data_IF_717382208005
#
_entry.id   IF_717382208005
#
_cell.length_a   1.000
_cell.length_b   1.000
_cell.length_c   1.000
_cell.angle_alpha   90.00
_cell.angle_beta   90.00
_cell.angle_gamma   90.00
#
_symmetry.space_group_name_H-M   'P 1'
#
loop_
_entity.id
_entity.type
_entity.pdbx_description
1 polymer ?
#
# COMPACT_ATOMS: atom_id res chain seq x y z
N UNK A 1 -6.20 24.75 33.84
CA UNK A 1 -5.54 23.72 34.09
C UNK A 1 -4.46 23.35 32.92
N UNK A 2 -3.48 24.07 32.86
CA UNK A 2 -2.13 24.05 33.68
C UNK A 2 -1.77 23.02 34.58
N UNK A 3 -0.37 22.33 33.59
CA UNK A 3 0.78 22.04 34.17
C UNK A 3 1.36 21.45 33.27
N UNK A 4 1.84 20.93 32.11
CA UNK A 4 2.91 20.32 31.41
C UNK A 4 4.18 20.97 31.14
N UNK A 5 4.41 22.66 31.04
CA UNK A 5 5.43 23.11 30.89
C UNK A 5 6.65 23.27 31.95
N UNK A 6 6.29 21.95 33.35
CA UNK A 6 7.29 22.23 34.21
C UNK A 6 8.40 21.30 34.18
N UNK A 7 7.94 20.18 33.49
CA UNK A 7 8.67 19.05 33.08
C UNK A 7 10.23 19.12 32.19
N UNK A 8 9.79 19.66 31.51
CA UNK A 8 10.99 20.13 30.87
C UNK A 8 12.22 20.54 30.94
N UNK A 9 11.73 21.47 31.59
CA UNK A 9 12.67 22.39 32.65
C UNK A 9 13.37 21.85 33.32
N UNK A 10 13.40 21.59 34.50
CA UNK A 10 13.98 20.30 35.26
C UNK A 10 15.15 19.55 34.98
N UNK A 11 14.55 18.75 33.81
CA UNK A 11 15.73 18.09 33.32
C UNK A 11 17.11 18.42 32.48
N UNK A 12 16.85 20.08 32.24
CA UNK A 12 17.74 20.66 31.43
C UNK A 12 19.04 21.06 32.43
N UNK A 13 18.58 21.34 33.74
CA UNK A 13 19.61 21.27 35.04
C UNK A 13 20.10 20.80 35.77
N UNK A 14 20.22 19.13 35.34
CA UNK A 14 20.78 18.08 35.78
C UNK A 14 22.25 17.87 34.75
N UNK A 15 22.44 18.39 33.33
CA UNK A 15 23.19 18.19 32.87
C UNK A 15 23.95 18.72 32.17
N UNK A 16 24.13 20.63 32.60
CA UNK A 16 25.08 21.20 31.98
C UNK A 16 25.24 21.50 30.57
N UNK A 17 23.97 20.88 29.81
CA UNK A 17 23.79 20.89 28.14
C UNK A 17 22.79 22.40 28.45
N UNK A 18 23.29 22.80 27.06
CA UNK A 18 22.58 24.28 26.29
C UNK A 18 20.69 23.65 26.27
N UNK A 19 19.99 24.57 26.62
CA UNK A 19 18.51 23.98 25.90
C UNK A 19 18.57 23.57 25.02
N UNK A 20 18.08 22.37 24.43
CA UNK A 20 17.86 21.40 23.55
C UNK A 20 16.49 21.82 23.36
N UNK A 21 16.52 22.65 22.07
CA UNK A 21 14.98 23.29 21.18
C UNK A 21 14.38 22.07 21.17
N UNK A 22 13.43 21.81 20.84
CA UNK A 22 12.41 20.77 20.52
C UNK A 22 12.69 20.93 19.00
N UNK A 23 12.71 19.65 18.68
CA UNK A 23 13.11 19.54 17.39
C UNK A 23 11.78 20.33 16.51
N UNK A 24 12.05 20.53 15.30
CA UNK A 24 11.19 21.30 14.58
C UNK A 24 10.66 20.09 14.29
N UNK A 25 9.41 20.10 13.88
CA UNK A 25 8.55 18.82 13.50
C UNK A 25 8.62 18.48 11.98
N UNK A 26 9.66 19.22 11.22
CA UNK A 26 10.65 18.07 10.00
C UNK A 26 11.63 17.12 10.99
N UNK A 27 12.21 17.75 11.28
CA UNK A 27 13.38 16.61 12.19
C UNK A 27 12.25 15.30 12.69
N UNK A 28 11.79 15.72 13.75
CA UNK A 28 10.96 14.58 14.13
C UNK A 28 10.53 13.57 12.99
N UNK A 29 9.73 13.88 11.89
CA UNK A 29 8.93 13.29 10.94
C UNK A 29 9.99 12.56 10.58
N UNK A 30 11.03 13.26 9.89
CA UNK A 30 12.61 12.51 9.14
C UNK A 30 12.78 11.29 10.13
N UNK A 31 13.14 11.83 11.06
CA UNK A 31 13.50 10.32 12.48
C UNK A 31 12.70 9.41 12.22
N UNK A 32 11.59 9.53 12.35
CA UNK A 32 10.73 8.57 12.14
C UNK A 32 10.44 7.80 10.90
N UNK A 33 10.49 8.54 9.81
CA UNK A 33 10.96 8.41 8.65
C UNK A 33 11.82 6.86 8.12
N UNK A 34 12.86 6.90 9.26
CA UNK A 34 13.87 5.84 9.17
C UNK A 34 13.64 4.46 10.08
N UNK A 35 12.66 4.79 11.26
CA UNK A 35 12.22 3.84 12.02
C UNK A 35 11.71 2.16 11.15
N UNK A 36 11.91 1.35 11.53
CA UNK A 36 11.24 -0.09 11.46
C UNK A 36 10.00 -0.07 11.05
N UNK A 37 9.27 0.92 12.33
CA UNK A 37 8.03 1.12 12.83
C UNK A 37 6.74 0.95 12.07
N UNK A 38 6.67 1.99 10.70
CA UNK A 38 6.07 2.38 10.52
C UNK A 38 6.23 1.61 8.52
N UNK A 39 7.02 0.70 8.62
CA UNK A 39 7.44 -0.36 7.08
C UNK A 39 7.03 -1.68 7.82
N UNK A 40 7.03 -1.75 9.26
CA UNK A 40 6.60 -3.19 9.92
C UNK A 40 5.10 -3.00 9.88
N UNK A 41 3.90 -1.60 10.32
CA UNK A 41 2.71 -1.46 10.54
C UNK A 41 2.26 -1.40 8.92
N UNK A 42 3.14 -1.00 7.75
CA UNK A 42 2.54 -1.21 6.93
C UNK A 42 2.44 -2.52 6.10
N UNK A 43 3.78 -3.57 6.23
CA UNK A 43 3.73 -5.17 6.00
C UNK A 43 2.62 -5.90 6.13
N UNK A 44 2.55 -5.74 8.09
CA UNK A 44 1.24 -6.27 8.63
C UNK A 44 -0.17 -6.98 7.56
N UNK A 45 -0.34 -6.13 7.14
CA UNK A 45 -1.84 -6.27 7.08
C UNK A 45 -1.25 -7.66 5.54
N UNK A 46 -0.45 -7.41 4.63
CA UNK A 46 0.03 -8.39 4.09
C UNK A 46 0.39 -9.78 4.31
N UNK A 47 1.26 -9.77 5.84
CA UNK A 47 1.96 -10.82 6.42
C UNK A 47 0.44 -11.79 6.67
N UNK A 48 -0.69 -10.96 7.41
CA UNK A 48 -1.87 -11.90 7.69
C UNK A 48 -2.73 -12.41 6.85
N UNK A 49 -2.45 -11.85 5.75
CA UNK A 49 -3.45 -12.10 4.58
C UNK A 49 -2.41 -13.38 3.85
N UNK A 50 -1.24 -13.37 3.45
CA UNK A 50 -0.60 -14.24 3.13
C UNK A 50 -0.55 -15.49 3.91
N UNK A 51 -0.07 -15.61 5.39
CA UNK A 51 -0.42 -16.51 6.56
C UNK A 51 -2.17 -17.24 6.13
N UNK A 52 -3.05 -16.24 5.90
CA UNK A 52 -4.31 -16.88 5.94
C UNK A 52 -3.89 -17.94 4.48
N UNK A 53 -3.84 -17.30 3.20
CA UNK A 53 -3.58 -17.94 2.17
C UNK A 53 -3.31 -19.17 1.91
N UNK A 54 -1.71 -19.23 2.90
CA UNK A 54 -1.33 -20.31 3.01
C UNK A 54 -1.58 -21.08 3.78
N UNK A 55 -2.29 -20.87 4.98
CA UNK A 55 -2.87 -21.83 5.76
C UNK A 55 -4.35 -22.43 4.85
N UNK A 56 -5.08 -21.44 4.15
CA UNK A 56 -6.18 -21.89 3.38
C UNK A 56 -5.82 -23.03 1.89
N UNK A 57 -4.86 -22.78 1.45
CA UNK A 57 -3.81 -23.82 0.35
C UNK A 57 -3.86 -24.92 1.08
N UNK A 58 -3.36 -25.24 1.79
CA UNK A 58 -3.46 -26.28 2.69
C UNK A 58 -4.53 -27.45 3.26
N UNK A 59 -5.35 -26.37 3.71
CA UNK A 59 -6.58 -27.47 3.70
C UNK A 59 -7.80 -27.12 2.50
N UNK A 60 -7.25 -26.90 1.52
CA UNK A 60 -8.35 -26.80 0.23
C UNK A 60 -8.92 -28.21 0.23
N UNK A 61 -9.89 -28.28 -0.27
CA UNK A 61 -10.62 -29.34 -0.90
C UNK A 61 -10.58 -30.34 -2.07
N UNK A 62 -9.68 -29.28 -2.95
CA UNK A 62 -9.61 -29.70 -4.60
C UNK A 62 -8.19 -28.84 -4.84
N UNK A 63 -7.74 -28.78 -6.13
CA UNK A 63 -6.39 -28.83 -6.56
C UNK A 63 -6.52 -27.39 -7.07
N UNK A 64 -7.26 -27.03 -7.70
CA UNK A 64 -7.82 -25.91 -8.67
C UNK A 64 -8.05 -24.58 -6.88
N UNK A 65 -8.84 -25.05 -6.23
CA UNK A 65 -9.19 -24.13 -4.96
C UNK A 65 -7.60 -23.61 -4.20
N UNK A 66 -6.73 -24.62 -3.89
CA UNK A 66 -5.73 -24.63 -3.50
C UNK A 66 -4.85 -23.82 -4.43
N UNK A 67 -4.76 -23.67 -5.76
CA UNK A 67 -3.68 -23.27 -6.83
C UNK A 67 -4.50 -21.42 -6.95
N UNK A 68 -5.38 -21.63 -6.47
CA UNK A 68 -5.97 -20.05 -6.36
C UNK A 68 -5.72 -20.00 -5.06
N UNK A 69 -5.55 -20.20 -3.76
CA UNK A 69 -5.28 -19.69 -2.76
C UNK A 69 -3.40 -19.32 -2.99
N UNK A 70 -2.68 -20.11 -3.33
CA UNK A 70 -1.33 -20.15 -3.44
C UNK A 70 -0.64 -18.74 -4.47
N UNK A 71 -1.90 -18.59 -5.51
CA UNK A 71 -2.14 -17.42 -6.46
C UNK A 71 -1.93 -16.26 -5.53
N UNK A 72 -3.40 -15.98 -4.85
CA UNK A 72 -3.71 -14.76 -3.50
C UNK A 72 -2.81 -14.73 -2.59
N UNK A 73 -1.66 -16.08 -2.54
CA UNK A 73 -1.08 -15.67 -1.30
C UNK A 73 0.45 -14.98 -2.22
N UNK A 74 1.33 -15.22 -3.06
CA UNK A 74 1.73 -14.54 -3.93
C UNK A 74 1.94 -13.14 -4.22
N UNK A 75 0.36 -12.46 -4.71
CA UNK A 75 -0.07 -11.83 -4.47
C UNK A 75 -0.18 -10.74 -3.52
N UNK A 76 -0.29 -11.49 -1.93
CA UNK A 76 0.23 -10.48 -0.87
C UNK A 76 1.60 -10.53 -0.92
N UNK A 77 2.56 -11.17 -1.45
CA UNK A 77 3.83 -10.96 -1.19
C UNK A 77 4.36 -10.38 -1.90
N UNK A 78 3.77 -10.11 -2.61
CA UNK A 78 4.59 -8.69 -3.83
C UNK A 78 4.55 -7.40 -3.62
N UNK A 79 3.64 -7.24 -2.56
CA UNK A 79 3.97 -6.13 -1.74
C UNK A 79 5.29 -5.97 -1.28
N UNK A 80 5.70 -6.60 -0.73
CA UNK A 80 6.82 -6.99 0.58
C UNK A 80 8.10 -6.52 0.31
N UNK A 81 8.75 -6.69 -1.41
CA UNK A 81 9.96 -5.95 -2.00
C UNK A 81 9.46 -4.69 -1.94
N UNK A 82 8.25 -3.78 -2.26
CA UNK A 82 8.10 -2.40 -2.18
C UNK A 82 7.96 -2.25 -0.99
N UNK A 83 7.74 -2.73 0.48
CA UNK A 83 8.24 -2.24 1.27
C UNK A 83 9.31 -2.20 2.08
N UNK A 84 10.01 -3.28 1.79
CA UNK A 84 11.85 -3.87 2.01
C UNK A 84 12.89 -2.51 1.26
N UNK A 85 12.44 -2.23 0.10
CA UNK A 85 13.23 -1.42 -0.85
C UNK A 85 12.96 -0.19 -0.44
N UNK A 86 11.26 0.26 0.36
CA UNK A 86 11.42 1.52 0.91
C UNK A 86 11.98 1.75 2.11
N UNK A 87 12.10 0.68 2.94
CA UNK A 87 13.02 1.04 4.45
C UNK A 87 14.22 0.90 3.76
N UNK A 88 14.65 0.40 3.17
CA UNK A 88 16.55 0.26 2.50
C UNK A 88 16.48 1.62 1.86
N UNK A 89 15.92 2.26 1.26
CA UNK A 89 16.06 3.62 0.81
C UNK A 89 16.07 4.69 1.74
N UNK A 90 15.14 4.38 2.58
CA UNK A 90 15.03 5.31 4.00
C UNK A 90 16.58 5.69 4.81
N UNK A 91 17.22 4.71 4.62
CA UNK A 91 18.60 4.15 5.37
C UNK A 91 19.55 4.68 5.09
N UNK A 92 19.64 5.15 3.19
CA UNK A 92 20.74 5.22 2.44
C UNK A 92 20.65 6.96 2.07
N UNK A 93 21.82 7.64 2.46
CA UNK A 93 22.52 9.09 1.89
C UNK A 93 23.09 9.10 0.87
N UNK A 94 23.48 8.06 0.09
CA UNK A 94 24.42 7.98 -0.78
C UNK A 94 23.36 8.41 -2.08
N UNK A 95 23.69 9.24 -3.03
CA UNK A 95 22.90 9.31 -4.23
C UNK A 95 22.43 8.68 -5.08
N UNK A 96 23.66 7.72 -5.40
CA UNK A 96 23.74 6.61 -6.59
C UNK A 96 22.79 5.35 -5.41
N UNK A 97 23.19 5.17 -4.85
CA UNK A 97 22.25 3.90 -4.50
C UNK A 97 21.12 4.02 -3.52
N UNK A 98 20.78 5.82 -3.35
CA UNK A 98 19.90 6.25 -3.32
C UNK A 98 18.88 5.77 -4.97
N UNK A 99 19.18 6.06 -5.66
CA UNK A 99 18.88 5.65 -6.98
C UNK A 99 18.38 5.01 -7.64
N UNK A 100 19.21 3.62 -7.41
CA UNK A 100 19.31 2.16 -7.38
C UNK A 100 18.12 1.57 -6.52
N UNK A 101 17.93 2.10 -5.81
CA UNK A 101 16.97 1.06 -4.35
C UNK A 101 15.70 1.79 -4.99
N UNK A 102 15.49 3.47 -5.54
CA UNK A 102 13.86 3.97 -6.04
C UNK A 102 13.93 3.08 -7.36
N UNK A 103 14.66 2.66 -8.27
CA UNK A 103 14.34 1.88 -9.28
C UNK A 103 13.61 0.81 -9.10
N UNK A 104 14.64 0.16 -8.56
CA UNK A 104 14.17 -1.36 -7.72
C UNK A 104 12.88 -1.10 -7.38
N UNK A 105 12.60 -0.17 -6.58
CA UNK A 105 11.04 0.10 -5.59
C UNK A 105 9.90 0.04 -6.52
N UNK A 106 10.51 0.93 -7.69
CA UNK A 106 9.69 1.51 -8.85
C UNK A 106 9.15 0.57 -9.77
N UNK A 107 9.86 -0.56 -10.02
CA UNK A 107 9.81 -2.02 -10.63
C UNK A 107 8.96 -2.66 -9.73
N UNK A 108 9.42 -2.97 -8.74
CA UNK A 108 8.89 -4.17 -7.32
C UNK A 108 6.96 -3.22 -7.95
N UNK A 109 6.81 -2.01 -7.36
CA UNK A 109 5.81 -1.45 -7.09
C UNK A 109 4.37 -1.47 -8.40
N UNK A 110 5.15 -1.76 -9.61
CA UNK A 110 5.28 -2.10 -10.91
C UNK A 110 4.41 -3.46 -11.21
N UNK A 111 5.60 -4.06 -10.72
CA UNK A 111 4.98 -5.79 -10.84
C UNK A 111 3.73 -6.10 -9.94
N UNK A 112 4.01 -5.62 -7.96
CA UNK A 112 2.66 -5.45 -7.80
C UNK A 112 1.43 -4.72 -7.89
N UNK A 113 0.98 -3.64 -8.40
CA UNK A 113 -0.18 -3.43 -9.09
C UNK A 113 -0.03 -3.67 -10.45
N UNK A 114 0.12 -4.33 -11.18
CA UNK A 114 0.48 -5.52 -12.25
C UNK A 114 -0.72 -6.51 -12.18
N UNK A 115 -0.05 -6.89 -11.23
CA UNK A 115 -0.17 -8.44 -10.82
C UNK A 115 -1.71 -8.34 -9.70
N UNK A 116 -1.75 -6.98 -8.88
CA UNK A 116 -3.26 -6.71 -8.04
C UNK A 116 -4.09 -6.64 -8.86
N UNK A 117 -4.07 -5.38 -9.99
CA UNK A 117 -4.63 -4.94 -11.06
C UNK A 117 -5.46 -6.28 -11.46
N UNK A 118 -4.77 -7.39 -12.44
CA UNK A 118 -4.89 -8.20 -12.86
C UNK A 118 -5.90 -9.37 -12.08
N UNK A 119 -5.58 -9.39 -11.05
CA UNK A 119 -6.21 -10.09 -10.03
C UNK A 119 -7.59 -9.66 -9.84
N UNK A 120 -7.75 -8.20 -9.43
CA UNK A 120 -9.13 -8.13 -8.78
C UNK A 120 -9.88 -7.66 -10.17
N UNK A 121 -10.07 -7.54 -11.71
CA UNK A 121 -10.08 -7.30 -13.25
C UNK A 121 -10.50 -8.95 -13.63
N UNK A 122 -10.03 -10.18 -12.94
CA UNK A 122 -10.42 -11.53 -13.18
C UNK A 122 -11.20 -11.88 -11.97
N UNK A 123 -10.47 -12.48 -10.90
CA UNK A 123 -11.12 -12.71 -10.07
C UNK A 123 -12.18 -12.38 -9.06
N UNK A 124 -12.31 -10.76 -8.91
CA UNK A 124 -13.45 -9.76 -8.07
C UNK A 124 -14.49 -9.73 -9.39
N UNK A 125 -13.88 -8.79 -10.24
CA UNK A 125 -15.02 -7.75 -10.81
C UNK A 125 -15.70 -9.21 -12.45
N UNK A 126 -14.60 -10.53 -12.85
CA UNK A 126 -15.02 -11.17 -13.79
C UNK A 126 -14.30 -11.28 -14.80
N UNK A 127 -14.02 -9.77 -15.10
CA UNK A 127 -14.00 -8.99 -16.40
C UNK A 127 -13.19 -9.94 -17.61
N UNK A 128 -12.43 -10.39 -17.02
CA UNK A 128 -11.29 -11.20 -18.13
C UNK A 128 -12.14 -12.58 -18.61
N UNK A 129 -13.05 -13.04 -17.97
CA UNK A 129 -13.97 -14.25 -18.30
C UNK A 129 -14.75 -14.04 -19.46
N UNK A 130 -14.85 -15.45 -20.38
CA UNK A 130 -15.76 -14.70 -21.34
C UNK A 130 -17.23 -14.64 -20.96
N UNK A 131 -17.89 -13.64 -21.65
CA UNK A 131 -19.25 -12.81 -21.61
C UNK A 131 -20.11 -13.87 -21.68
N UNK A 132 -21.31 -14.38 -21.09
CA UNK A 132 -22.32 -15.20 -21.86
C UNK A 132 -22.85 -14.59 -23.24
N UNK A 133 -23.42 -15.28 -23.73
CA UNK A 133 -23.15 -15.09 -25.19
C UNK A 133 -25.02 -13.85 -25.90
N UNK A 134 -25.79 -13.94 -24.38
CA UNK A 134 -27.18 -13.22 -24.27
C UNK A 134 -26.84 -12.09 -23.13
N UNK A 135 -25.63 -11.45 -22.50
CA UNK A 135 -25.90 -10.51 -21.15
C UNK A 135 -25.42 -9.45 -21.39
N UNK A 136 -25.27 -8.79 -22.85
CA UNK A 136 -24.78 -7.45 -23.47
C UNK A 136 -23.70 -6.98 -22.47
N UNK A 137 -23.32 -7.91 -21.77
CA UNK A 137 -22.59 -7.37 -20.84
C UNK A 137 -20.78 -7.71 -21.23
N UNK A 138 -19.85 -6.86 -21.45
CA UNK A 138 -18.30 -7.55 -21.75
C UNK A 138 -17.86 -8.13 -20.46
N UNK A 139 -17.60 -9.02 -20.36
CA UNK A 139 -16.88 -9.73 -19.20
C UNK A 139 -17.40 -9.68 -18.24
N UNK A 140 -17.97 -9.41 -17.60
CA UNK A 140 -18.86 -9.26 -15.97
C UNK A 140 -19.46 -10.55 -16.02
N UNK A 141 -19.00 -10.81 -14.26
CA UNK A 141 -20.03 -12.17 -13.66
C UNK A 141 -20.99 -12.08 -14.13
N UNK A 142 -21.62 -13.06 -14.30
CA UNK A 142 -23.39 -13.28 -14.69
C UNK A 142 -24.09 -12.94 -13.79
N UNK A 143 -23.71 -13.14 -12.12
CA UNK A 143 -24.74 -12.31 -10.86
C UNK A 143 -23.93 -11.55 -10.48
N UNK A 144 -24.41 -10.21 -10.66
CA UNK A 144 -24.15 -8.60 -10.03
C UNK A 144 -25.04 -8.67 -8.67
N UNK A 145 -24.29 -8.18 -7.64
CA UNK A 145 -24.73 -8.43 -6.07
C UNK A 145 -25.07 -6.66 -5.74
N UNK A 146 -24.82 -5.76 -7.02
CA UNK A 146 -24.62 -4.32 -6.54
C UNK A 146 -25.61 -3.88 -7.48
N UNK A 147 -26.68 -2.86 -6.91
CA UNK A 147 -27.95 -2.07 -7.50
C UNK A 147 -27.17 -1.10 -8.06
N UNK A 148 -26.84 -1.07 -9.57
CA UNK A 148 -25.76 -0.48 -10.03
C UNK A 148 -25.63 -0.51 -11.89
N UNK A 149 -26.29 -1.64 -11.91
CA UNK A 149 -26.03 -2.44 -13.41
C UNK A 149 -24.70 -2.32 -13.91
N UNK A 150 -24.42 -2.60 -14.87
CA UNK A 150 -22.75 -2.67 -15.52
C UNK A 150 -22.46 -1.37 -15.26
N UNK A 151 -22.56 -0.25 -15.74
CA UNK A 151 -21.85 1.10 -15.57
C UNK A 151 -21.25 1.02 -14.01
N UNK A 152 -21.58 0.89 -13.26
CA UNK A 152 -20.97 0.92 -11.78
C UNK A 152 -19.94 -0.25 -11.79
N UNK A 153 -19.78 -1.24 -12.03
CA UNK A 153 -18.41 -2.32 -12.00
C UNK A 153 -17.66 -1.68 -12.62
N UNK A 154 -17.61 -1.43 -14.36
CA UNK A 154 -16.39 -0.67 -15.17
C UNK A 154 -16.16 0.34 -14.58
N UNK A 155 -16.81 1.71 -13.93
CA UNK A 155 -16.58 2.74 -13.07
C UNK A 155 -15.46 2.36 -11.53
N UNK A 156 -16.05 1.04 -11.40
CA UNK A 156 -15.24 0.86 -10.04
C UNK A 156 -13.85 0.33 -10.54
N UNK A 157 -13.42 -0.38 -11.78
CA UNK A 157 -12.36 -0.96 -11.94
C UNK A 157 -11.54 -0.11 -12.45
N UNK A 158 -12.49 1.12 -13.24
CA UNK A 158 -11.28 2.77 -13.40
C UNK A 158 -10.77 3.32 -12.51
N UNK A 159 -11.89 3.41 -11.23
CA UNK A 159 -11.07 3.86 -9.97
C UNK A 159 -10.20 3.43 -9.23
N UNK A 160 -10.39 2.06 -9.15
CA UNK A 160 -8.86 1.28 -8.24
C UNK A 160 -8.45 1.49 -9.49
N UNK A 161 -7.64 1.20 -10.82
CA UNK A 161 -6.65 1.57 -11.68
C UNK A 161 -5.95 2.79 -11.00
N UNK A 162 -7.25 3.94 -11.66
CA UNK A 162 -6.46 5.14 -10.96
C UNK A 162 -6.06 5.29 -9.41
N UNK A 163 -6.74 4.98 -8.28
CA UNK A 163 -6.03 4.97 -6.91
C UNK A 163 -4.80 3.78 -6.80
N UNK A 164 -4.31 2.94 -7.60
CA UNK A 164 -3.02 2.20 -7.69
C UNK A 164 -2.57 2.81 -8.57
N UNK A 165 -2.43 3.25 -9.34
CA UNK A 165 -1.52 4.48 -9.96
C UNK A 165 -1.18 4.91 -8.97
N UNK A 166 -2.39 6.44 -8.02
CA UNK A 166 -1.67 7.12 -7.20
C UNK A 166 -1.03 6.59 -6.39
N UNK A 167 -1.27 5.23 -5.98
CA UNK A 167 -0.61 5.07 -4.54
C UNK A 167 0.86 4.27 -5.10
N UNK A 168 0.91 3.94 -6.37
CA UNK A 168 2.50 3.36 -6.98
C UNK A 168 3.04 5.06 -7.43
N UNK A 169 2.25 5.99 -7.77
CA UNK A 169 2.84 7.35 -7.97
C UNK A 169 3.73 7.80 -6.76
N UNK A 170 3.37 7.47 -5.61
CA UNK A 170 3.96 7.93 -4.52
C UNK A 170 5.52 7.62 -4.41
N UNK A 171 6.18 6.70 -5.25
CA UNK A 171 7.37 6.34 -5.21
C UNK A 171 8.26 6.54 -6.32
N UNK A 172 7.79 7.77 -7.28
CA UNK A 172 8.05 8.57 -8.53
C UNK A 172 8.68 9.68 -7.52
N UNK A 173 10.27 9.69 -7.38
CA UNK A 173 11.03 11.12 -6.56
C UNK A 173 10.25 12.45 -6.96
N UNK A 174 9.88 12.69 -7.94
CA UNK A 174 9.45 14.08 -8.58
C UNK A 174 7.99 14.33 -8.05
N UNK A 175 7.08 13.01 -7.68
CA UNK A 175 5.87 13.28 -7.32
C UNK A 175 5.85 13.34 -5.65
N UNK A 176 7.12 12.36 -5.36
CA UNK A 176 7.08 12.29 -3.57
C UNK A 176 7.81 13.89 -3.71
N UNK A 177 8.86 14.63 -4.58
CA UNK A 177 9.15 15.94 -4.04
C UNK A 177 7.96 17.25 -4.01
N UNK A 178 7.33 17.43 -5.04
CA UNK A 178 5.50 17.89 -4.86
C UNK A 178 4.96 17.76 -3.90
N UNK A 179 4.71 16.50 -3.32
CA UNK A 179 3.46 15.88 -2.79
C UNK A 179 4.09 15.96 -1.14
N UNK A 180 4.27 17.32 -0.30
CA UNK A 180 4.07 17.29 0.65
C UNK A 180 2.63 16.63 1.44
N UNK A 181 2.63 17.06 3.10
CA UNK A 181 1.73 16.28 4.14
C UNK A 181 0.71 16.12 3.54
N UNK A 182 0.07 17.49 2.33
CA UNK A 182 -1.61 17.28 2.47
C UNK A 182 -1.11 15.81 1.16
N UNK A 183 -0.49 16.15 0.38
CA UNK A 183 -0.91 15.09 -0.85
C UNK A 183 -1.14 13.70 -0.20
N UNK A 184 0.10 13.34 0.64
CA UNK A 184 0.47 11.93 1.11
C UNK A 184 -0.68 11.66 1.48
N UNK A 185 -1.58 12.82 2.88
CA UNK A 185 -3.13 12.34 3.19
C UNK A 185 -3.93 11.85 2.47
N UNK A 186 -4.02 12.95 1.53
CA UNK A 186 -5.07 12.71 0.32
C UNK A 186 -5.11 11.38 -0.25
N UNK A 187 -3.64 10.94 -0.58
CA UNK A 187 -3.52 9.40 -1.40
C UNK A 187 -3.82 8.38 -0.30
N UNK A 188 -3.57 8.31 1.13
CA UNK A 188 -3.63 7.73 1.96
C UNK A 188 -5.27 7.14 2.18
N UNK A 189 -6.07 8.39 2.22
CA UNK A 189 -7.63 8.19 2.04
C UNK A 189 -8.21 8.00 1.03
N UNK A 190 -7.14 8.07 -0.63
CA UNK A 190 -8.21 7.70 -1.25
C UNK A 190 -7.83 5.88 -1.59
N UNK A 191 -6.72 5.52 -1.04
CA UNK A 191 -6.23 4.07 -0.74
C UNK A 191 -7.19 3.32 0.58
N UNK A 192 -7.59 3.89 1.29
CA UNK A 192 -8.58 3.72 2.41
C UNK A 192 -10.22 3.28 1.79
N UNK A 193 -10.41 4.77 1.02
CA UNK A 193 -11.54 4.14 0.19
C UNK A 193 -11.87 3.15 -0.97
N UNK A 194 -10.81 3.41 -1.44
CA UNK A 194 -10.36 1.94 -2.23
C UNK A 194 -10.83 0.59 -1.57
N UNK A 195 -10.36 0.15 -0.66
CA UNK A 195 -10.14 -1.05 0.27
C UNK A 195 -11.57 -0.77 0.79
N UNK A 196 -12.08 0.10 0.61
CA UNK A 196 -13.85 0.13 1.43
C UNK A 196 -14.63 -0.83 0.23
N UNK A 197 -14.63 -0.28 -1.25
CA UNK A 197 -14.96 -0.69 -2.33
C UNK A 197 -14.77 -2.15 -2.33
N UNK A 198 -14.24 -2.97 -1.73
CA UNK A 198 -13.91 -4.28 -1.44
C UNK A 198 -13.99 -5.25 -0.56
#
# INVERSE_FOLDING_TARGET
>A
VLRSAGAWRTIAQVTGGSPVQPPLMGDALEHCGRLPVPFLAWAVPFLVRARQCWVSSRNAPDALSRILHLVNLAKYMSALPVVCLAFFRAQVSDEVAAEDLDMLGALAAIVNTAFCYLWDLSMDWGLLHPAPPLSGRFGLRPVLLLCGGGSFYYSATLADAMARAGWSLRWCPEVARLGGFRLGSLLQAVEVLRRCLW
#
